data_IF_178874892479
#
_entry.id   IF_178874892479
#
_cell.length_a   1.000
_cell.length_b   1.000
_cell.length_c   1.000
_cell.angle_alpha   90.00
_cell.angle_beta   90.00
_cell.angle_gamma   90.00
#
_symmetry.space_group_name_H-M   'P 1'
#
loop_
_entity.id
_entity.type
_entity.pdbx_description
1 polymer ?
#
# COMPACT_ATOMS: atom_id res chain seq x y z
N UNK A 1 12.84 -23.48 13.84
CA UNK A 1 12.62 -22.53 12.61
C UNK A 1 12.92 -21.26 13.00
N UNK A 2 13.64 -20.17 12.73
CA UNK A 2 13.44 -18.81 13.63
C UNK A 2 12.28 -18.02 13.01
N UNK A 3 12.39 -16.58 14.02
CA UNK A 3 11.26 -16.18 13.46
C UNK A 3 11.09 -15.32 12.30
N UNK A 4 12.40 -14.84 11.68
CA UNK A 4 12.84 -14.62 10.32
C UNK A 4 12.25 -15.27 9.74
N UNK A 5 12.75 -16.56 9.47
CA UNK A 5 11.93 -17.73 8.54
C UNK A 5 10.72 -17.78 8.67
N UNK A 6 10.12 -17.77 9.46
CA UNK A 6 8.55 -18.25 9.95
C UNK A 6 7.75 -16.72 9.30
N UNK A 7 8.19 -15.87 9.46
CA UNK A 7 7.75 -14.14 8.72
C UNK A 7 7.71 -14.02 7.40
N UNK A 8 9.09 -14.50 6.51
CA UNK A 8 9.20 -14.48 5.04
C UNK A 8 7.90 -15.46 4.76
N UNK A 9 8.22 -16.61 5.21
CA UNK A 9 6.85 -17.79 4.85
C UNK A 9 5.38 -17.24 4.80
N UNK A 10 5.20 -16.49 6.32
CA UNK A 10 3.59 -15.86 6.24
C UNK A 10 3.58 -14.81 4.77
N UNK A 11 4.77 -14.03 4.71
CA UNK A 11 4.64 -12.93 4.33
C UNK A 11 4.30 -13.34 2.43
N UNK A 12 5.04 -14.69 2.26
CA UNK A 12 4.82 -15.50 1.09
C UNK A 12 3.41 -15.89 0.75
N UNK A 13 2.74 -16.85 1.57
CA UNK A 13 1.37 -17.23 2.00
C UNK A 13 0.14 -15.74 2.02
N UNK A 14 0.38 -14.85 2.15
CA UNK A 14 -0.24 -13.47 2.38
C UNK A 14 -0.39 -13.02 1.24
N UNK A 15 1.09 -13.05 0.13
CA UNK A 15 0.79 -12.58 -1.27
C UNK A 15 0.36 -13.55 -1.94
N UNK A 16 0.21 -14.88 -1.84
CA UNK A 16 -0.70 -16.08 -2.55
C UNK A 16 -2.09 -15.71 -2.34
N UNK A 17 -2.25 -15.20 -0.89
CA UNK A 17 -3.82 -15.69 -1.05
C UNK A 17 -4.73 -14.06 -1.25
N UNK A 18 -3.82 -12.78 -0.92
CA UNK A 18 -4.15 -11.50 -1.28
C UNK A 18 -4.06 -11.90 -3.20
N UNK A 19 -3.19 -12.22 -3.61
CA UNK A 19 -3.82 -12.40 -5.17
C UNK A 19 -4.81 -13.52 -5.63
N UNK A 20 -5.35 -14.39 -4.88
CA UNK A 20 -6.62 -15.11 -5.22
C UNK A 20 -7.50 -14.54 -4.82
N UNK A 21 -7.68 -13.45 -3.78
CA UNK A 21 -8.47 -12.55 -3.15
C UNK A 21 -8.89 -11.37 -4.60
N UNK A 22 -7.86 -11.04 -4.68
CA UNK A 22 -8.33 -10.43 -5.66
C UNK A 22 -8.91 -10.83 -6.93
N UNK A 23 -8.62 -11.76 -7.29
CA UNK A 23 -9.10 -12.71 -8.37
C UNK A 23 -10.47 -13.00 -8.77
N UNK A 24 -10.93 -13.27 -7.23
CA UNK A 24 -12.52 -13.58 -7.00
C UNK A 24 -13.39 -12.29 -6.79
N UNK A 25 -12.69 -11.16 -6.77
CA UNK A 25 -13.24 -10.09 -6.35
C UNK A 25 -14.60 -9.54 -7.45
N UNK A 26 -14.33 -10.09 -8.87
CA UNK A 26 -15.64 -9.26 -9.76
C UNK A 26 -16.62 -10.38 -9.60
N UNK A 27 -16.33 -11.33 -9.48
CA UNK A 27 -17.60 -12.64 -9.60
C UNK A 27 -18.14 -12.18 -7.59
N UNK A 28 -17.43 -12.24 -6.78
CA UNK A 28 -18.15 -11.77 -5.66
C UNK A 28 -18.54 -10.60 -5.90
N UNK A 29 -18.51 -9.45 -6.56
CA UNK A 29 -19.25 -8.45 -6.83
C UNK A 29 -20.16 -8.67 -7.43
N UNK A 30 -20.08 -9.54 -8.51
CA UNK A 30 -21.37 -9.83 -9.02
C UNK A 30 -22.47 -10.57 -8.80
N UNK A 31 -21.85 -11.77 -7.54
CA UNK A 31 -22.54 -12.03 -6.53
C UNK A 31 -23.50 -11.25 -5.68
N UNK A 32 -22.92 -10.07 -5.35
CA UNK A 32 -23.47 -9.22 -3.96
C UNK A 32 -24.50 -8.47 -5.11
N UNK A 33 -24.25 -8.05 -6.56
CA UNK A 33 -25.32 -7.41 -6.83
C UNK A 33 -26.42 -7.91 -6.87
N UNK A 34 -26.74 -9.21 -7.49
CA UNK A 34 -27.28 -10.07 -7.59
C UNK A 34 -28.69 -9.95 -6.31
N UNK A 35 -27.49 -10.38 -4.87
CA UNK A 35 -27.90 -10.35 -4.14
C UNK A 35 -28.64 -8.96 -2.73
N UNK A 36 -28.65 -7.96 -3.66
CA UNK A 36 -29.33 -6.92 -2.98
C UNK A 36 -27.69 -6.27 -2.07
N UNK A 37 -26.39 -6.40 -2.61
CA UNK A 37 -25.30 -6.01 -1.78
C UNK A 37 -24.67 -6.06 -0.36
N UNK A 38 -24.93 -7.24 0.17
CA UNK A 38 -24.84 -7.57 1.32
C UNK A 38 -24.52 -9.10 1.28
N UNK A 39 -23.88 -10.12 2.00
CA UNK A 39 -23.71 -11.35 2.33
C UNK A 39 -23.34 -11.48 3.88
N UNK A 40 -23.34 -12.25 4.58
CA UNK A 40 -23.06 -12.48 5.42
C UNK A 40 -22.93 -14.44 5.59
N UNK A 41 -21.72 -14.68 6.50
CA UNK A 41 -20.97 -15.83 6.52
C UNK A 41 -19.56 -15.59 7.84
N UNK A 42 -20.21 -16.44 8.78
CA UNK A 42 -19.38 -17.31 9.83
C UNK A 42 -18.83 -16.05 10.58
N UNK A 43 -19.84 -14.72 10.71
CA UNK A 43 -19.98 -13.93 12.17
C UNK A 43 -19.09 -12.82 11.46
N UNK A 44 -19.06 -12.75 9.75
CA UNK A 44 -18.60 -11.57 8.86
C UNK A 44 -19.90 -11.30 8.28
N UNK A 45 -19.27 -9.46 7.96
CA UNK A 45 -20.89 -8.51 6.91
C UNK A 45 -19.82 -8.91 5.46
N UNK A 46 -20.15 -8.68 4.58
CA UNK A 46 -19.69 -8.31 2.86
C UNK A 46 -20.69 -7.48 2.33
N UNK A 47 -19.88 -5.69 2.04
CA UNK A 47 -21.11 -4.96 1.85
C UNK A 47 -20.23 -4.56 0.34
N UNK A 48 -21.19 -4.42 -0.72
CA UNK A 48 -20.74 -3.69 -1.76
C UNK A 48 -21.50 -2.33 -1.67
N UNK A 49 -20.11 -1.56 -1.99
CA UNK A 49 -20.00 -0.27 -2.03
C UNK A 49 -19.56 0.15 -3.39
N UNK A 50 -20.05 1.20 -4.08
CA UNK A 50 -19.58 2.13 -5.08
C UNK A 50 -18.73 3.02 -4.17
N UNK A 51 -17.46 2.94 -4.56
CA UNK A 51 -16.34 4.32 -4.69
C UNK A 51 -15.88 4.85 -5.78
N UNK A 52 -15.74 6.48 -6.06
CA UNK A 52 -15.57 7.34 -6.95
C UNK A 52 -14.34 7.52 -7.10
N UNK A 53 -13.46 7.07 -8.06
CA UNK A 53 -11.90 7.48 -8.32
C UNK A 53 -12.16 8.59 -9.22
N UNK A 54 -11.87 9.49 -8.98
CA UNK A 54 -11.70 11.07 -10.11
C UNK A 54 -10.04 11.12 -10.55
N UNK A 55 -10.40 11.79 -11.49
CA UNK A 55 -9.35 12.03 -12.09
C UNK A 55 -9.08 13.86 -12.45
N UNK A 56 -7.97 14.18 -11.50
CA UNK A 56 -8.02 15.21 -11.27
C UNK A 56 -7.46 16.50 -12.81
N UNK A 57 -7.63 17.45 -12.75
CA UNK A 57 -6.96 18.40 -13.92
C UNK A 57 -5.19 18.57 -13.85
N UNK A 58 -4.44 18.50 -15.08
CA UNK A 58 -3.28 19.02 -15.27
C UNK A 58 -2.83 19.88 -14.04
N UNK A 59 -2.87 20.86 -13.33
CA UNK A 59 -3.03 21.95 -12.60
C UNK A 59 -3.00 21.48 -11.39
N UNK A 60 -3.57 20.31 -10.85
CA UNK A 60 -4.06 19.80 -9.49
C UNK A 60 -2.61 19.18 -9.24
N UNK A 61 -1.89 17.88 -10.50
CA UNK A 61 -0.96 17.00 -10.61
C UNK A 61 0.14 18.08 -10.52
N UNK A 62 0.17 19.13 -11.17
CA UNK A 62 1.62 20.20 -10.90
C UNK A 62 1.25 20.85 -9.58
N UNK A 63 0.11 21.33 -8.98
CA UNK A 63 0.48 21.42 -7.74
C UNK A 63 1.06 20.27 -7.09
N UNK A 64 0.61 19.27 -6.90
CA UNK A 64 1.13 17.99 -6.10
C UNK A 64 2.89 17.37 -6.44
N UNK A 65 3.46 18.02 -7.66
CA UNK A 65 4.42 17.83 -7.89
C UNK A 65 5.57 19.18 -7.00
N UNK A 66 4.72 20.42 -7.33
CA UNK A 66 5.17 21.75 -6.45
C UNK A 66 5.50 21.32 -5.09
N UNK A 67 4.49 20.73 -4.32
CA UNK A 67 4.13 20.50 -2.95
C UNK A 67 5.59 19.34 -3.06
N UNK A 68 5.23 18.28 -3.24
CA UNK A 68 6.59 17.20 -2.77
C UNK A 68 7.91 18.38 -3.09
N UNK A 69 8.14 18.88 -4.14
CA UNK A 69 9.43 18.83 -4.32
C UNK A 69 9.60 20.71 -3.25
N UNK A 70 8.93 21.39 -2.83
CA UNK A 70 8.86 21.86 -1.50
C UNK A 70 9.07 21.14 -0.29
N UNK A 71 8.09 19.89 0.27
CA UNK A 71 8.68 19.12 1.02
C UNK A 71 10.33 18.60 1.37
N UNK A 72 10.72 18.42 0.21
CA UNK A 72 12.23 17.79 -0.10
C UNK A 72 12.76 19.06 0.19
N UNK A 73 12.41 20.42 -0.03
CA UNK A 73 13.67 21.36 0.01
C UNK A 73 13.85 21.91 1.42
N UNK A 74 12.55 21.58 2.03
CA UNK A 74 12.55 22.00 3.61
C UNK A 74 13.40 20.72 4.19
N UNK A 75 13.31 19.84 3.56
CA UNK A 75 14.18 18.73 4.23
C UNK A 75 15.80 18.69 4.35
N UNK A 76 15.86 19.20 2.86
CA UNK A 76 17.46 19.68 2.72
C UNK A 76 18.30 20.79 3.46
N UNK A 77 17.35 21.27 3.54
CA UNK A 77 17.85 23.39 4.00
C UNK A 77 17.52 22.85 5.62
N UNK A 78 17.56 22.15 6.35
CA UNK A 78 16.74 21.45 7.41
C UNK A 78 15.85 22.77 8.60
N UNK A 79 14.68 22.99 7.20
CA UNK A 79 13.52 23.71 7.98
C UNK A 79 12.78 22.39 8.52
N UNK A 80 12.50 21.31 8.14
CA UNK A 80 11.94 20.51 8.20
C UNK A 80 12.34 19.53 9.79
N UNK A 81 11.99 19.11 10.40
CA UNK A 81 12.16 18.85 11.86
C UNK A 81 11.51 17.25 12.36
N UNK A 82 12.57 15.87 12.36
CA UNK A 82 12.52 14.72 12.44
C UNK A 82 10.98 14.38 13.84
N UNK A 83 9.64 14.28 13.24
CA UNK A 83 9.25 13.82 14.64
C UNK A 83 9.37 12.61 14.82
N UNK A 84 9.52 11.73 14.30
CA UNK A 84 9.70 10.33 14.73
C UNK A 84 10.28 9.03 13.58
N UNK A 85 11.70 8.64 14.44
CA UNK A 85 12.20 7.52 13.93
C UNK A 85 11.51 5.82 14.18
N UNK A 86 11.58 4.78 13.36
CA UNK A 86 10.73 4.00 13.06
C UNK A 86 11.54 2.50 12.50
N UNK A 87 12.02 1.96 12.77
CA UNK A 87 12.54 0.34 11.93
C UNK A 87 11.41 -0.19 11.23
N UNK A 88 11.40 -0.26 10.25
CA UNK A 88 10.61 -0.47 9.43
C UNK A 88 10.81 -2.36 8.46
N UNK A 89 10.06 -3.12 8.57
CA UNK A 89 10.42 -4.20 7.55
C UNK A 89 10.60 -4.11 5.93
N UNK A 90 11.31 -4.34 5.40
CA UNK A 90 11.06 -4.35 3.79
C UNK A 90 11.67 -5.40 3.08
N UNK A 91 10.02 -5.97 2.68
CA UNK A 91 10.54 -7.52 1.73
C UNK A 91 10.34 -7.42 0.55
N UNK A 92 11.55 -7.54 0.15
CA UNK A 92 11.62 -7.72 -1.46
C UNK A 92 11.96 -9.02 -2.01
N UNK A 93 11.10 -9.03 -3.12
CA UNK A 93 11.57 -10.57 -4.00
C UNK A 93 13.07 -10.44 -4.52
N UNK A 94 13.81 -11.13 -4.35
CA UNK A 94 14.94 -11.30 -5.48
C UNK A 94 15.01 -12.04 -6.73
N UNK A 95 13.75 -11.85 -7.23
CA UNK A 95 13.65 -12.78 -8.31
C UNK A 95 13.47 -11.42 -9.09
N UNK A 96 14.33 -11.86 -10.56
CA UNK A 96 14.26 -10.31 -11.57
C UNK A 96 12.89 -10.44 -12.14
N UNK A 97 12.14 -9.73 -11.80
CA UNK A 97 10.61 -9.45 -12.23
C UNK A 97 9.97 -10.00 -11.08
N UNK A 98 9.82 -9.77 -10.11
CA UNK A 98 9.17 -9.98 -8.70
C UNK A 98 8.78 -8.68 -8.64
N UNK A 99 7.54 -7.58 -8.26
CA UNK A 99 7.79 -6.56 -7.75
C UNK A 99 7.38 -6.30 -6.05
N UNK A 100 7.85 -5.53 -5.95
CA UNK A 100 8.48 -5.08 -4.70
C UNK A 100 7.26 -4.69 -3.73
N UNK A 101 6.60 -5.27 -2.82
CA UNK A 101 5.57 -6.02 -2.15
C UNK A 101 6.15 -4.78 -0.55
N UNK A 102 5.81 -3.76 -0.60
CA UNK A 102 6.00 -2.64 0.45
C UNK A 102 5.06 -2.57 1.05
N UNK A 103 5.41 -3.29 2.41
CA UNK A 103 4.01 -3.46 3.54
C UNK A 103 4.02 -1.35 3.46
N UNK A 104 2.46 -1.61 2.84
CA UNK A 104 2.13 -0.32 2.92
C UNK A 104 1.55 -0.13 4.13
N UNK A 105 1.72 0.75 5.15
CA UNK A 105 1.46 0.96 6.37
C UNK A 105 -0.48 1.03 6.31
N UNK A 106 -1.26 0.37 7.54
CA UNK A 106 -2.60 1.04 7.66
C UNK A 106 -2.16 2.53 7.24
N UNK A 107 -3.63 3.43 6.76
CA UNK A 107 -3.45 4.64 6.38
C UNK A 107 -3.61 5.56 7.68
N UNK A 108 -2.29 5.64 8.71
CA UNK A 108 -2.18 7.22 9.25
C UNK A 108 -0.59 7.18 8.37
N UNK A 109 -0.60 8.48 7.54
CA UNK A 109 0.68 9.43 7.43
C UNK A 109 1.10 9.01 6.24
N UNK A 110 1.45 9.74 5.23
CA UNK A 110 2.50 10.01 3.97
C UNK A 110 3.55 9.56 4.49
N UNK A 111 4.05 8.53 4.24
CA UNK A 111 5.52 7.82 4.85
C UNK A 111 5.86 8.25 3.50
N UNK A 112 6.82 9.00 2.81
CA UNK A 112 7.66 8.59 1.59
C UNK A 112 8.83 7.65 2.59
N UNK A 113 9.22 6.83 2.08
CA UNK A 113 10.72 5.77 1.80
C UNK A 113 12.08 6.76 1.64
N UNK A 114 12.75 7.27 2.39
CA UNK A 114 14.26 7.58 1.85
C UNK A 114 14.98 7.15 0.73
N UNK A 115 15.32 7.45 -0.15
CA UNK A 115 15.96 7.11 -1.24
C UNK A 115 17.15 6.53 -0.40
N UNK A 116 17.95 5.04 -0.94
CA UNK A 116 19.51 5.13 -0.66
C UNK A 116 20.55 6.12 -1.06
N UNK A 117 20.97 6.50 -0.20
CA UNK A 117 22.06 7.81 -0.68
C UNK A 117 23.22 7.11 -1.74
N UNK A 118 23.09 7.34 -2.90
CA UNK A 118 24.31 6.81 -3.73
C UNK A 118 25.69 7.21 -2.96
N UNK A 119 26.30 5.81 -2.53
CA UNK A 119 27.73 5.61 -2.65
C UNK A 119 28.26 6.13 -3.43
N UNK A 120 29.50 6.99 -3.73
CA UNK A 120 30.46 7.05 -4.32
C UNK A 120 31.63 6.68 -4.09
#
# INVERSE_FOLDING_TARGET
MNTVDRYIELRKQLLEIETELESLKPEVAAHLRAQGGLARAEGCELLLRTYKAWNYSPEVASLQLALNEAKRHERLDGRASVRETRDMLVFRATRPGGGDVREIPDEYGDWEADEPAAQG
#
